data_IF_893413933054
#
_entry.id   IF_893413933054
#
_cell.length_a   1.000
_cell.length_b   1.000
_cell.length_c   1.000
_cell.angle_alpha   90.00
_cell.angle_beta   90.00
_cell.angle_gamma   90.00
#
_symmetry.space_group_name_H-M   'P 1'
#
loop_
_entity.id
_entity.type
_entity.pdbx_description
1 polymer ?
#
# COMPACT_ATOMS: atom_id res chain seq x y z
N UNK A 1 -7.24 -9.96 11.09
CA UNK A 1 -6.03 -9.37 12.17
C UNK A 1 -6.50 -7.99 11.98
N UNK A 2 -6.43 -7.76 10.63
CA UNK A 2 -6.84 -6.06 10.67
C UNK A 2 -7.75 -5.37 9.53
N UNK A 3 -8.56 -6.25 10.16
CA UNK A 3 -10.00 -6.08 9.93
C UNK A 3 -10.87 -4.98 10.94
N UNK A 4 -11.22 -3.66 10.08
CA UNK A 4 -11.57 -2.52 10.68
C UNK A 4 -10.46 -1.42 11.26
N UNK A 5 -9.65 -2.19 10.60
CA UNK A 5 -8.07 -1.02 11.60
C UNK A 5 -7.36 -0.29 10.57
N UNK A 6 -7.44 -1.49 9.26
CA UNK A 6 -6.48 -0.61 7.85
C UNK A 6 -7.75 -1.36 6.78
N UNK A 7 -7.77 -0.46 6.17
CA UNK A 7 -8.45 -0.27 4.59
C UNK A 7 -7.21 -1.36 3.86
N UNK A 8 -7.44 -2.25 3.17
CA UNK A 8 -6.79 -2.57 2.06
C UNK A 8 -7.31 -3.11 0.54
N UNK A 9 -6.19 -1.76 -0.69
CA UNK A 9 -6.91 -2.43 -2.01
C UNK A 9 -5.98 -2.99 -2.64
N UNK A 10 -6.33 -4.10 -3.28
CA UNK A 10 -5.66 -4.81 -4.24
C UNK A 10 -6.26 -3.67 -5.48
N UNK A 11 -4.69 -3.65 -6.73
CA UNK A 11 -5.30 -3.22 -7.55
C UNK A 11 -4.24 -3.86 -8.28
N UNK A 12 -5.34 -4.31 -9.44
CA UNK A 12 -4.45 -4.57 -11.18
C UNK A 12 -4.13 -3.72 -11.60
N UNK A 13 -2.67 -3.39 -11.92
CA UNK A 13 -2.36 -2.09 -12.66
C UNK A 13 -2.97 -2.27 -13.66
N UNK A 14 -2.92 -3.10 -14.34
CA UNK A 14 -3.02 -3.53 -16.29
C UNK A 14 -4.79 -2.97 -16.10
N UNK A 15 -5.24 -3.12 -15.35
CA UNK A 15 -6.76 -3.14 -15.52
C UNK A 15 -7.53 -1.36 -15.28
N UNK A 16 -6.33 -0.64 -14.44
CA UNK A 16 -6.35 0.35 -13.79
C UNK A 16 -5.85 1.16 -14.18
N UNK A 17 -5.39 1.49 -15.54
CA UNK A 17 -4.19 1.96 -16.20
C UNK A 17 -4.03 3.74 -15.63
N UNK A 18 -5.11 4.60 -15.39
CA UNK A 18 -5.82 5.97 -14.96
C UNK A 18 -5.32 5.84 -13.61
N UNK A 19 -5.11 4.87 -12.79
CA UNK A 19 -4.66 4.82 -11.40
C UNK A 19 -3.54 4.36 -11.29
N UNK A 20 -2.75 3.23 -11.70
CA UNK A 20 -1.63 3.21 -12.25
C UNK A 20 -0.80 4.65 -12.26
N UNK A 21 -1.47 5.56 -13.22
CA UNK A 21 -0.67 6.26 -13.83
C UNK A 21 -0.66 7.74 -13.18
N UNK A 22 -1.99 7.93 -12.04
CA UNK A 22 -2.16 9.23 -11.21
C UNK A 22 -1.15 8.66 -9.81
N UNK A 23 -0.85 7.12 -9.45
CA UNK A 23 0.26 7.21 -8.29
C UNK A 23 1.24 6.76 -8.75
N UNK A 24 2.09 6.81 -10.44
CA UNK A 24 3.31 6.61 -10.54
C UNK A 24 4.00 5.59 -10.86
N UNK A 25 2.85 4.29 -11.15
CA UNK A 25 3.42 3.15 -10.79
C UNK A 25 4.46 2.89 -12.22
N UNK A 26 5.86 2.67 -12.05
CA UNK A 26 6.35 2.32 -12.74
C UNK A 26 6.88 0.74 -13.08
N UNK A 27 6.62 0.25 -11.61
CA UNK A 27 6.97 -1.41 -11.72
C UNK A 27 5.93 -2.06 -10.92
N UNK A 28 5.97 -3.82 -10.59
CA UNK A 28 5.19 -4.12 -9.84
C UNK A 28 6.12 -5.27 -9.27
N UNK A 29 5.75 -5.68 -8.14
CA UNK A 29 4.47 -5.35 -7.16
C UNK A 29 5.34 -4.19 -6.71
N UNK A 30 4.09 -3.21 -5.72
CA UNK A 30 4.42 -1.79 -5.71
C UNK A 30 3.28 -2.30 -4.29
N UNK A 31 3.66 -1.36 -3.48
CA UNK A 31 2.72 -0.79 -2.23
C UNK A 31 2.86 0.33 -1.67
N UNK A 32 1.79 1.37 -1.65
CA UNK A 32 1.57 2.10 -0.97
C UNK A 32 0.74 2.42 0.52
N UNK A 33 1.78 2.92 1.02
CA UNK A 33 1.27 3.12 2.52
C UNK A 33 0.60 4.93 2.79
N UNK A 34 -1.12 5.07 3.14
CA UNK A 34 -1.49 5.98 3.57
C UNK A 34 -1.68 6.28 4.86
N UNK A 35 -1.71 7.61 5.79
CA UNK A 35 -2.05 7.61 6.51
C UNK A 35 -3.67 8.08 7.07
N UNK A 36 -3.96 8.45 7.73
CA UNK A 36 -5.84 8.73 8.41
C UNK A 36 -6.46 9.26 7.05
N UNK A 37 -5.38 10.69 6.98
CA UNK A 37 -5.59 11.75 6.19
C UNK A 37 -5.49 11.63 4.39
N UNK A 38 -5.23 10.87 4.04
CA UNK A 38 -5.04 10.26 2.85
C UNK A 38 -3.61 10.73 1.98
N UNK A 39 -2.80 11.01 3.00
CA UNK A 39 -1.42 11.19 2.19
C UNK A 39 -0.29 9.85 2.42
N UNK A 40 0.38 10.05 1.69
CA UNK A 40 1.69 9.08 1.10
C UNK A 40 2.61 9.16 1.92
N UNK A 41 2.35 8.61 3.08
CA UNK A 41 3.85 8.25 4.24
C UNK A 41 4.90 6.82 3.61
N UNK A 42 5.06 6.05 3.16
CA UNK A 42 5.68 4.75 2.79
C UNK A 42 5.33 4.45 1.40
N UNK A 43 6.04 3.91 0.46
CA UNK A 43 6.27 3.34 -0.42
C UNK A 43 7.25 3.07 -0.52
N UNK A 44 7.09 1.23 -1.29
CA UNK A 44 7.75 0.20 -1.47
C UNK A 44 7.84 -0.33 -3.07
N UNK A 45 8.47 -0.59 -3.38
CA UNK A 45 8.63 -1.27 -4.76
C UNK A 45 9.49 -2.77 -4.35
N UNK A 46 8.71 -3.94 -5.21
CA UNK A 46 9.54 -5.15 -5.25
C UNK A 46 8.83 -6.27 -4.68
N UNK A 47 9.34 -7.21 -3.87
CA UNK A 47 9.15 -8.36 -3.28
C UNK A 47 8.81 -7.40 -1.65
N UNK A 48 7.32 -7.86 -1.27
CA UNK A 48 7.73 -7.10 0.39
C UNK A 48 6.87 -8.04 0.99
N UNK A 49 7.49 -8.88 2.04
CA UNK A 49 6.64 -9.91 3.07
C UNK A 49 6.16 -9.44 4.13
N UNK A 50 4.39 -10.44 3.87
CA UNK A 50 3.50 -9.96 4.87
C UNK A 50 4.19 -9.73 6.25
N UNK A 51 5.30 -10.03 6.69
CA UNK A 51 6.49 -9.90 8.23
C UNK A 51 6.68 -8.26 7.97
N UNK A 52 7.26 -7.92 7.03
CA UNK A 52 7.24 -6.56 6.87
C UNK A 52 6.06 -5.13 6.40
N UNK A 53 5.45 -5.72 5.67
CA UNK A 53 4.17 -5.02 5.95
C UNK A 53 3.26 -4.64 7.48
N UNK A 54 3.31 -6.18 8.30
CA UNK A 54 3.07 -6.22 9.62
C UNK A 54 3.71 -5.45 10.44
N UNK A 55 5.32 -5.30 10.40
CA UNK A 55 5.74 -4.44 10.77
C UNK A 55 5.84 -2.71 10.41
N UNK A 56 5.59 -2.46 9.12
CA UNK A 56 5.55 -1.14 8.63
C UNK A 56 3.42 -0.72 9.38
N UNK A 57 2.62 -1.35 8.96
CA UNK A 57 1.45 -1.53 10.00
C UNK A 57 1.42 -0.84 10.96
N UNK A 58 2.06 -1.64 11.80
CA UNK A 58 2.15 -1.91 13.36
C UNK A 58 3.54 -0.32 13.70
N UNK A 59 4.63 0.13 13.04
CA UNK A 59 4.77 1.35 13.03
C UNK A 59 3.88 2.88 12.72
N UNK A 60 2.86 2.82 11.96
CA UNK A 60 1.49 3.47 11.74
C UNK A 60 0.55 3.37 12.62
N UNK A 61 0.97 2.59 13.89
CA UNK A 61 -0.30 2.91 14.58
C UNK A 61 -1.33 1.59 14.92
N UNK A 62 -1.33 0.68 13.32
CA UNK A 62 -2.66 0.05 13.16
C UNK A 62 -2.22 -1.23 14.01
N UNK A 63 -3.25 -1.23 15.51
CA UNK A 63 -3.45 -2.45 16.05
C UNK A 63 -4.22 -3.45 16.21
#
# INVERSE_FOLDING_TARGET
>A
KYEGKVNVLFVHVKEKPILAGRYGVQTIPLQIFFDKSGKEVFRHTGFFSEEEIEKQLLKMGAK
#
